data_IF_236003077644
#
_entry.id   IF_236003077644
#
_cell.length_a   1.000
_cell.length_b   1.000
_cell.length_c   1.000
_cell.angle_alpha   90.00
_cell.angle_beta   90.00
_cell.angle_gamma   90.00
#
_symmetry.space_group_name_H-M   'P 1'
#
loop_
_entity.id
_entity.type
_entity.pdbx_description
1 polymer ?
#
# COMPACT_ATOMS: atom_id res chain seq x y z
N UNK A 1 14.99 18.71 -2.56
CA UNK A 1 14.16 19.36 -3.30
C UNK A 1 13.84 18.34 -4.87
N UNK A 2 13.38 17.49 -4.57
CA UNK A 2 13.29 16.17 -5.58
C UNK A 2 12.05 16.85 -6.77
N UNK A 3 12.51 16.89 -7.80
CA UNK A 3 11.49 17.10 -8.52
C UNK A 3 10.60 15.86 -9.19
N UNK A 4 9.63 16.06 -9.29
CA UNK A 4 8.74 14.98 -10.19
C UNK A 4 8.77 14.19 -11.45
N UNK A 5 9.68 15.13 -11.84
CA UNK A 5 9.74 15.41 -13.46
C UNK A 5 10.63 14.12 -14.43
N UNK A 6 11.13 13.34 -14.08
CA UNK A 6 12.11 12.43 -14.39
C UNK A 6 11.61 10.89 -14.75
N UNK A 7 10.12 10.44 -14.14
CA UNK A 7 9.78 8.95 -14.68
C UNK A 7 8.74 9.24 -15.93
N UNK A 8 9.20 9.56 -17.23
CA UNK A 8 9.18 9.43 -18.65
C UNK A 8 9.70 9.16 -19.41
N UNK A 9 10.54 7.81 -19.59
CA UNK A 9 11.25 7.10 -19.96
C UNK A 9 11.47 5.53 -19.93
N UNK A 10 10.29 4.84 -20.79
CA UNK A 10 11.55 3.60 -21.45
C UNK A 10 10.93 2.56 -20.70
N UNK A 11 10.05 1.53 -21.52
CA UNK A 11 9.78 0.17 -20.79
C UNK A 11 8.84 0.04 -19.95
N UNK A 12 7.81 -0.52 -21.38
CA UNK A 12 6.21 -1.46 -20.51
C UNK A 12 7.25 -2.69 -19.66
N UNK A 13 6.94 -2.27 -18.52
CA UNK A 13 6.44 -3.20 -17.01
C UNK A 13 6.69 -1.87 -15.94
N UNK A 14 5.17 -1.85 -15.78
CA UNK A 14 4.72 -1.13 -14.52
C UNK A 14 5.44 -1.03 -13.86
N UNK A 15 6.35 0.12 -13.40
CA UNK A 15 7.22 0.07 -12.19
C UNK A 15 6.43 -0.46 -10.67
N UNK A 16 7.02 -1.07 -9.94
CA UNK A 16 6.16 -1.80 -8.74
C UNK A 16 5.80 -0.33 -8.06
N UNK A 17 4.32 -0.32 -7.65
CA UNK A 17 3.94 0.51 -7.36
C UNK A 17 3.81 0.46 -5.83
N UNK A 18 4.30 -0.13 -5.10
CA UNK A 18 4.80 -0.65 -3.75
C UNK A 18 5.83 -0.08 -3.37
N UNK A 19 6.82 0.83 -3.44
CA UNK A 19 7.57 1.30 -2.58
C UNK A 19 6.89 2.92 -2.90
N UNK A 20 6.43 3.31 -3.73
CA UNK A 20 5.82 4.53 -3.66
C UNK A 20 4.13 4.44 -2.51
N UNK A 21 3.29 3.74 -2.38
CA UNK A 21 2.55 3.37 -1.73
C UNK A 21 3.32 3.64 -0.24
N UNK A 22 4.35 2.64 0.01
CA UNK A 22 4.95 2.93 1.43
C UNK A 22 5.56 4.22 1.85
N UNK A 23 5.93 5.03 0.83
CA UNK A 23 6.38 6.28 1.20
C UNK A 23 4.69 7.13 1.13
N UNK A 24 4.20 6.92 0.41
CA UNK A 24 3.06 7.54 0.64
C UNK A 24 1.81 7.74 1.68
N UNK A 25 1.41 6.13 2.20
CA UNK A 25 1.06 5.85 3.44
C UNK A 25 2.07 6.32 4.08
N UNK A 26 3.52 6.48 5.03
CA UNK A 26 4.56 6.93 5.84
C UNK A 26 4.04 8.59 6.01
N UNK A 27 4.04 9.33 4.66
CA UNK A 27 3.86 10.91 4.59
C UNK A 27 2.26 11.35 5.53
N UNK A 28 0.84 10.02 5.10
CA UNK A 28 -0.03 10.20 5.36
C UNK A 28 -0.52 10.43 6.73
N UNK A 29 0.30 9.36 7.49
CA UNK A 29 0.54 8.89 8.78
C UNK A 29 1.40 10.10 9.57
N UNK A 30 2.07 10.54 9.04
CA UNK A 30 2.60 11.91 9.74
C UNK A 30 2.09 12.94 9.66
N UNK A 31 1.07 13.06 9.11
CA UNK A 31 0.14 14.36 8.99
C UNK A 31 -0.58 14.10 10.50
N UNK A 32 -1.05 13.16 11.02
CA UNK A 32 -2.05 13.22 11.87
C UNK A 32 -3.12 14.14 11.59
N UNK A 33 -3.99 14.13 10.87
CA UNK A 33 -5.20 14.95 10.29
C UNK A 33 -6.59 14.55 11.27
N UNK A 34 -6.54 13.45 11.59
CA UNK A 34 -7.61 13.41 13.04
C UNK A 34 -6.98 12.66 14.21
N UNK A 35 -7.85 13.04 15.11
CA UNK A 35 -7.98 12.58 16.32
C UNK A 35 -7.45 11.37 16.32
N UNK A 36 -8.49 10.58 15.92
CA UNK A 36 -7.80 9.21 16.04
C UNK A 36 -7.73 8.47 14.42
N UNK A 37 -7.00 7.26 14.05
CA UNK A 37 -7.78 6.41 12.83
C UNK A 37 -6.24 7.21 11.69
N UNK A 38 -5.42 7.83 11.96
CA UNK A 38 -4.92 8.31 11.10
C UNK A 38 -3.87 7.17 10.21
N UNK A 39 -3.30 5.97 10.91
CA UNK A 39 -2.93 4.77 9.74
C UNK A 39 -4.12 3.68 9.27
N UNK A 40 -5.31 3.92 9.60
CA UNK A 40 -6.19 3.36 9.07
C UNK A 40 -6.70 4.11 7.95
N UNK A 41 -6.71 5.17 7.93
CA UNK A 41 -7.28 6.38 6.63
C UNK A 41 -5.57 5.90 5.40
N UNK A 42 -4.82 6.34 5.96
CA UNK A 42 -4.03 6.26 5.44
C UNK A 42 -3.74 4.87 4.64
N UNK A 43 -3.54 3.76 5.24
CA UNK A 43 -3.78 2.67 4.47
C UNK A 43 -4.92 2.64 3.59
N UNK A 44 -6.05 2.75 4.45
CA UNK A 44 -7.26 2.88 3.19
C UNK A 44 -7.21 4.24 2.14
N UNK A 45 -6.69 5.21 1.88
CA UNK A 45 -6.36 6.13 1.12
C UNK A 45 -5.08 5.07 0.15
N UNK A 46 -4.44 4.90 0.33
CA UNK A 46 -3.44 4.20 -0.38
C UNK A 46 -3.79 2.81 -1.07
N UNK A 47 -4.02 2.21 -0.34
CA UNK A 47 -4.67 0.98 -1.31
C UNK A 47 -6.30 0.87 -2.22
N UNK A 48 -6.69 2.34 -2.32
CA UNK A 48 -7.51 2.53 -3.04
C UNK A 48 -6.85 3.43 -4.32
N UNK A 49 -5.41 3.98 -4.02
CA UNK A 49 -4.96 4.14 -5.10
C UNK A 49 -4.24 3.18 -5.53
N UNK A 50 -3.62 1.94 -5.16
CA UNK A 50 -3.56 1.06 -5.68
C UNK A 50 -4.07 0.14 -6.66
N UNK A 51 -5.46 0.22 -6.53
CA UNK A 51 -6.40 -0.58 -7.23
C UNK A 51 -7.22 0.65 -8.30
N UNK A 52 -6.78 1.86 -8.10
CA UNK A 52 -6.97 2.91 -9.20
C UNK A 52 -6.15 2.51 -10.57
N UNK A 53 -5.09 2.26 -9.88
CA UNK A 53 -4.16 2.11 -10.65
C UNK A 53 -3.90 0.31 -11.33
N UNK A 54 -4.85 -0.06 -11.29
CA UNK A 54 -5.05 -1.57 -12.22
C UNK A 54 -4.25 -2.56 -10.91
N UNK A 55 -3.51 -2.14 -9.75
CA UNK A 55 -2.12 -2.85 -9.00
C UNK A 55 -2.93 -4.04 -8.73
N UNK A 56 -2.47 -5.39 -8.79
CA UNK A 56 -3.40 -6.71 -7.91
C UNK A 56 -2.21 -6.45 -6.74
N UNK A 57 -1.62 -5.48 -5.89
CA UNK A 57 -1.02 -5.29 -4.45
C UNK A 57 -2.17 -4.99 -3.91
N UNK A 58 -1.78 -5.25 -2.75
CA UNK A 58 -2.26 -4.45 -1.49
C UNK A 58 -1.37 -4.22 -0.42
N UNK A 59 -1.29 -2.68 -0.16
CA UNK A 59 -0.09 -2.28 1.12
C UNK A 59 -0.72 -3.25 2.44
N UNK A 60 0.00 -3.83 2.92
CA UNK A 60 -0.68 -4.57 4.80
C UNK A 60 0.20 -3.59 5.35
N UNK A 61 -0.59 -3.61 6.71
CA UNK A 61 0.49 -3.16 8.24
C UNK A 61 0.86 -4.20 8.85
N UNK A 62 2.01 -4.52 9.30
CA UNK A 62 1.84 -5.20 10.45
C UNK A 62 0.88 -5.59 11.82
N UNK A 63 0.22 -6.79 12.29
CA UNK A 63 -0.15 -7.31 12.97
C UNK A 63 0.11 -7.68 14.29
N UNK A 64 1.43 -9.14 13.64
CA UNK A 64 1.49 -9.73 14.94
C UNK A 64 2.72 -9.01 15.89
N UNK A 65 3.13 -9.67 17.07
CA UNK A 65 3.23 -8.98 18.02
C UNK A 65 4.63 -8.72 18.14
N UNK A 66 5.54 -8.91 17.30
CA UNK A 66 6.76 -8.51 16.83
C UNK A 66 7.01 -7.63 15.79
N UNK A 67 6.43 -7.84 14.52
CA UNK A 67 6.19 -6.94 13.35
C UNK A 67 6.17 -5.83 13.35
N UNK A 68 4.79 -6.17 14.56
CA UNK A 68 3.62 -4.71 14.76
C UNK A 68 4.75 -4.15 15.73
N UNK A 69 5.37 -4.16 16.76
CA UNK A 69 6.22 -3.23 18.15
C UNK A 69 7.78 -2.79 16.87
N UNK A 70 7.74 -3.28 16.24
CA UNK A 70 9.30 -2.90 15.35
C UNK A 70 8.62 -1.94 14.16
N UNK A 71 7.52 -2.19 13.70
CA UNK A 71 6.98 -1.42 12.73
C UNK A 71 6.25 0.32 13.56
N UNK A 72 5.89 0.07 14.60
CA UNK A 72 5.57 1.23 15.66
C UNK A 72 6.74 2.09 15.90
N UNK A 73 7.93 1.44 16.15
CA UNK A 73 8.75 2.04 16.72
C UNK A 73 9.89 2.81 15.87
N UNK A 74 9.80 1.97 14.20
CA UNK A 74 10.26 2.96 13.22
C UNK A 74 9.20 3.99 12.89
N UNK A 75 8.05 4.06 12.65
CA UNK A 75 6.70 5.01 12.95
C UNK A 75 7.46 6.01 13.19
N UNK A 76 7.66 5.70 14.71
CA UNK A 76 7.72 7.08 15.54
C UNK A 76 8.86 7.64 15.42
N UNK A 77 10.06 6.83 14.94
CA UNK A 77 11.36 7.47 14.32
C UNK A 77 11.51 8.48 13.48
N UNK A 78 10.41 7.92 12.20
CA UNK A 78 9.64 8.65 10.97
C UNK A 78 9.22 10.16 11.43
N UNK A 79 8.23 10.02 12.52
CA UNK A 79 7.59 10.88 13.44
C UNK A 79 8.07 11.90 13.77
N UNK A 80 9.57 11.59 14.65
CA UNK A 80 10.02 12.69 15.34
C UNK A 80 11.11 13.06 14.58
N UNK A 81 12.04 12.52 13.99
CA UNK A 81 13.05 12.06 13.46
C UNK A 81 13.36 12.62 11.71
N UNK A 82 12.65 12.01 10.93
CA UNK A 82 12.46 11.97 9.83
C UNK A 82 13.27 10.66 9.05
N UNK A 83 13.48 10.01 10.21
CA UNK A 83 13.92 8.49 9.87
C UNK A 83 12.97 8.11 8.54
N UNK A 84 13.58 7.77 7.38
CA UNK A 84 12.26 7.02 6.26
C UNK A 84 13.43 5.34 6.66
N UNK A 85 13.62 4.96 7.60
CA UNK A 85 13.73 3.34 7.55
C UNK A 85 11.87 2.87 7.48
N UNK A 86 11.59 3.31 8.10
CA UNK A 86 10.21 2.63 8.11
C UNK A 86 9.60 2.34 7.02
N UNK A 87 9.82 3.13 5.71
CA UNK A 87 9.61 2.88 4.28
C UNK A 87 10.30 1.82 3.35
N UNK A 88 11.44 1.56 4.16
CA UNK A 88 12.02 0.54 3.53
C UNK A 88 12.09 -0.83 4.10
N UNK A 89 11.59 -0.73 5.05
CA UNK A 89 11.55 -1.63 6.13
C UNK A 89 9.82 -2.67 5.60
N UNK A 90 8.82 -1.38 5.64
CA UNK A 90 7.55 -1.45 5.18
C UNK A 90 7.30 -2.08 3.37
N UNK A 91 7.82 -1.94 2.95
CA UNK A 91 8.32 -2.54 1.49
C UNK A 91 9.24 -3.99 1.41
N UNK A 92 9.75 -4.30 2.01
CA UNK A 92 10.42 -5.49 2.87
C UNK A 92 9.64 -6.63 2.76
N UNK A 93 8.36 -6.58 3.83
CA UNK A 93 7.55 -6.68 4.76
C UNK A 93 6.20 -7.11 3.65
N UNK A 94 6.31 -6.54 2.85
CA UNK A 94 4.93 -6.67 1.94
C UNK A 94 5.24 -7.31 0.19
N UNK A 95 6.72 -7.18 0.00
CA UNK A 95 7.46 -7.84 -0.65
C UNK A 95 7.12 -9.54 -0.60
N UNK A 96 7.88 -9.80 0.61
CA UNK A 96 7.94 -11.23 1.30
C UNK A 96 6.05 -11.59 1.76
N UNK A 97 5.37 -10.69 1.36
CA UNK A 97 3.55 -11.33 1.68
C UNK A 97 2.91 -11.35 0.04
N UNK A 98 3.86 -10.90 -0.73
CA UNK A 98 2.97 -10.88 -1.82
C UNK A 98 3.24 -12.34 -2.77
N UNK A 99 3.70 -12.89 -2.21
CA UNK A 99 3.87 -14.08 -2.96
C UNK A 99 2.48 -15.23 -3.05
N UNK A 100 1.62 -14.48 -2.75
CA UNK A 100 0.04 -15.07 -2.13
C UNK A 100 -0.42 -15.66 -4.16
N UNK A 101 -0.21 -17.15 -4.27
CA UNK A 101 -0.77 -17.81 -5.63
C UNK A 101 -2.01 -16.83 -6.09
N UNK A 102 -1.72 -16.24 -7.32
CA UNK A 102 -2.97 -15.57 -8.39
C UNK A 102 -4.31 -16.60 -7.79
N UNK A 103 -5.16 -16.08 -6.70
CA UNK A 103 -5.98 -16.06 -6.51
C UNK A 103 -7.46 -15.51 -7.14
N UNK A 104 -7.39 -15.65 -8.76
CA UNK A 104 -8.60 -15.54 -9.27
C UNK A 104 -9.86 -15.98 -8.72
N UNK A 105 -10.25 -14.46 -7.98
CA UNK A 105 -11.71 -14.38 -7.82
C UNK A 105 -12.38 -14.88 -9.12
N UNK A 106 -13.95 -15.29 -8.53
CA UNK A 106 -14.78 -15.75 -9.98
C UNK A 106 -14.97 -14.20 -10.09
N UNK A 107 -14.70 -14.37 -11.59
CA UNK A 107 -15.70 -13.36 -12.55
C UNK A 107 -16.71 -13.64 -12.63
N UNK A 108 -17.71 -12.83 -11.54
CA UNK A 108 -19.12 -12.87 -11.73
C UNK A 108 -19.32 -12.69 -13.18
N UNK A 109 -19.86 -13.78 -13.90
CA UNK A 109 -20.30 -13.56 -15.49
C UNK A 109 -21.84 -13.24 -15.16
N UNK A 110 -22.12 -12.16 -15.90
CA UNK A 110 -23.63 -12.24 -15.74
C UNK A 110 -23.91 -12.97 -16.88
N UNK A 111 -24.90 -14.10 -15.96
CA UNK A 111 -25.49 -14.82 -16.80
C UNK A 111 -26.90 -15.46 -15.93
N UNK A 112 -27.75 -15.12 -15.86
CA UNK A 112 -28.73 -16.10 -15.48
C UNK A 112 -30.21 -15.13 -14.63
N UNK A 113 -30.89 -14.12 -15.90
CA UNK A 113 -32.15 -13.94 -15.66
C UNK A 113 -32.56 -14.61 -17.18
N UNK A 114 -33.01 -16.36 -17.73
CA UNK A 114 -34.10 -16.68 -18.36
C UNK A 114 -35.05 -15.91 -18.02
N UNK A 115 -35.66 -15.74 -18.87
CA UNK A 115 -37.02 -15.53 -19.74
C UNK A 115 -37.92 -16.97 -18.86
N UNK A 116 -38.83 -16.27 -18.08
CA UNK A 116 -39.98 -16.96 -17.91
C UNK A 116 -41.47 -17.07 -18.65
N UNK A 117 -41.68 -17.76 -19.17
CA UNK A 117 -43.04 -17.52 -19.88
C UNK A 117 -44.55 -17.50 -18.91
#
# INVERSE_FOLDING_TARGET
>A
MLRLKDASGEGNSAADPLPAACVLFARLAKMQLFFDGNKHTALFAVNTLLRKHASSRVLLVPAERDSRREFLRMLCAWYVENDDAVVQWLADFNADRDERPNSGGPSVTESAVGDAR
#
